data_IF_668914493223
#
_entry.id   IF_668914493223
#
_cell.length_a   1.000
_cell.length_b   1.000
_cell.length_c   1.000
_cell.angle_alpha   90.00
_cell.angle_beta   90.00
_cell.angle_gamma   90.00
#
_symmetry.space_group_name_H-M   'P 1'
#
loop_
_entity.id
_entity.type
_entity.pdbx_description
1 polymer ?
#
# COMPACT_ATOMS: atom_id res chain seq x y z
N UNK A 1 -30.52 0.32 14.19
CA UNK A 1 -29.13 -0.60 14.55
C UNK A 1 -29.06 -0.56 15.39
N UNK A 2 -29.47 -2.18 16.01
CA UNK A 2 -29.08 -2.87 17.19
C UNK A 2 -27.46 -3.14 17.35
N UNK A 3 -27.28 -3.16 18.52
CA UNK A 3 -25.81 -3.57 19.06
C UNK A 3 -25.49 -4.57 17.73
N UNK A 4 -25.89 -5.98 17.30
CA UNK A 4 -25.79 -6.78 16.50
C UNK A 4 -25.04 -6.70 15.35
N UNK A 5 -26.44 -5.40 15.03
CA UNK A 5 -25.74 -4.76 13.47
C UNK A 5 -24.53 -4.12 13.33
N UNK A 6 -24.28 -3.92 14.28
CA UNK A 6 -22.95 -2.61 14.66
C UNK A 6 -21.56 -3.97 14.73
N UNK A 7 -21.64 -5.07 15.77
CA UNK A 7 -20.40 -5.51 15.60
C UNK A 7 -20.37 -6.62 14.32
N UNK A 8 -21.71 -6.82 14.05
CA UNK A 8 -21.31 -7.40 11.89
C UNK A 8 -20.58 -6.52 11.04
N UNK A 9 -21.40 -5.15 11.35
CA UNK A 9 -20.51 -4.23 10.55
C UNK A 9 -19.05 -4.46 10.45
N UNK A 10 -18.71 -4.03 11.95
CA UNK A 10 -17.55 -4.33 12.11
C UNK A 10 -16.51 -5.58 11.79
N UNK A 11 -17.30 -6.50 12.34
CA UNK A 11 -16.53 -7.89 11.65
C UNK A 11 -16.39 -8.11 10.02
N UNK A 12 -17.43 -7.74 9.54
CA UNK A 12 -17.50 -7.13 7.81
C UNK A 12 -15.91 -6.39 7.63
N UNK A 13 -16.09 -5.51 8.29
CA UNK A 13 -15.05 -4.52 8.11
C UNK A 13 -13.55 -5.14 8.15
N UNK A 14 -13.63 -5.51 9.49
CA UNK A 14 -12.00 -6.50 9.85
C UNK A 14 -11.45 -7.69 8.73
N UNK A 15 -12.93 -8.55 8.30
CA UNK A 15 -11.95 -9.11 7.46
C UNK A 15 -11.93 -8.74 6.16
N UNK A 16 -12.98 -7.79 5.48
CA UNK A 16 -12.73 -7.04 4.26
C UNK A 16 -11.17 -6.00 4.10
N UNK A 17 -10.90 -6.11 5.40
CA UNK A 17 -9.75 -5.14 5.36
C UNK A 17 -8.30 -5.71 5.66
N UNK A 18 -8.62 -7.47 5.81
CA UNK A 18 -7.52 -8.23 6.00
C UNK A 18 -7.40 -8.98 4.70
N UNK A 19 -8.19 -9.72 4.49
CA UNK A 19 -7.99 -10.88 3.50
C UNK A 19 -7.09 -10.01 2.16
N UNK A 20 -7.93 -9.39 1.48
CA UNK A 20 -7.96 -8.45 0.42
C UNK A 20 -6.31 -7.61 0.36
N UNK A 21 -5.90 -6.70 1.54
CA UNK A 21 -4.88 -6.04 1.57
C UNK A 21 -3.76 -7.11 1.80
N UNK A 22 -3.71 -8.05 2.99
CA UNK A 22 -2.97 -8.92 3.33
C UNK A 22 -2.38 -9.44 1.88
N UNK A 23 -3.22 -10.28 0.70
CA UNK A 23 -2.57 -11.24 -0.41
C UNK A 23 -1.73 -9.98 -1.11
N UNK A 24 -2.73 -8.76 -1.14
CA UNK A 24 -2.04 -7.51 -2.25
C UNK A 24 -0.39 -7.25 -1.95
N UNK A 25 -0.65 -7.21 -0.56
CA UNK A 25 1.23 -6.52 -0.15
C UNK A 25 2.15 -8.05 0.01
N UNK A 26 1.36 -9.10 0.13
CA UNK A 26 2.05 -10.54 -0.26
C UNK A 26 2.92 -10.63 -1.82
N UNK A 27 1.90 -10.34 -2.39
CA UNK A 27 2.10 -10.49 -4.05
C UNK A 27 3.02 -9.09 -4.33
N UNK A 28 2.59 -7.96 -3.90
CA UNK A 28 3.60 -6.98 -3.83
C UNK A 28 5.13 -7.11 -3.80
N UNK A 29 5.60 -8.02 -2.26
CA UNK A 29 6.46 -7.74 -2.16
C UNK A 29 7.49 -8.94 -2.85
N UNK A 30 6.32 -9.99 -3.29
CA UNK A 30 6.86 -11.47 -4.37
C UNK A 30 7.30 -10.44 -5.75
N UNK A 31 6.69 -9.55 -6.20
CA UNK A 31 6.81 -8.95 -7.31
C UNK A 31 8.29 -8.24 -7.69
N UNK A 32 7.97 -7.32 -6.44
CA UNK A 32 9.60 -6.65 -6.24
C UNK A 32 10.76 -7.64 -5.95
N UNK A 33 10.66 -8.52 -5.15
CA UNK A 33 11.81 -9.57 -5.14
C UNK A 33 12.17 -10.23 -6.28
N UNK A 34 11.48 -10.65 -7.38
CA UNK A 34 11.25 -11.70 -8.76
C UNK A 34 12.13 -10.49 -9.41
N UNK A 35 11.70 -8.99 -9.48
CA UNK A 35 11.94 -8.18 -10.74
C UNK A 35 12.70 -6.76 -10.01
N UNK A 36 14.07 -7.55 -9.86
CA UNK A 36 15.07 -6.10 -9.17
C UNK A 36 15.14 -4.57 -9.49
N UNK A 37 14.68 -4.89 -11.08
CA UNK A 37 14.73 -3.45 -11.58
C UNK A 37 13.50 -2.72 -10.99
N UNK A 38 12.68 -3.27 -10.91
CA UNK A 38 11.12 -2.75 -10.85
C UNK A 38 11.44 -2.07 -9.11
N UNK A 39 11.76 -3.29 -8.18
CA UNK A 39 12.14 -2.78 -7.32
C UNK A 39 13.23 -1.34 -6.79
N UNK A 40 14.08 -1.27 -7.91
CA UNK A 40 14.50 0.15 -7.62
C UNK A 40 14.74 1.12 -8.17
N UNK A 41 13.37 0.66 -9.48
CA UNK A 41 12.43 2.22 -9.67
C UNK A 41 11.18 2.64 -8.88
N UNK A 42 11.42 1.67 -7.75
CA UNK A 42 10.12 1.58 -6.39
C UNK A 42 11.02 2.46 -5.60
N UNK A 43 12.31 1.91 -4.92
CA UNK A 43 12.95 2.39 -3.86
C UNK A 43 13.54 3.91 -4.33
N UNK A 44 13.82 4.41 -5.98
CA UNK A 44 14.51 5.62 -6.27
C UNK A 44 13.16 7.00 -5.70
N UNK A 45 12.03 6.20 -6.53
CA UNK A 45 11.13 6.97 -5.85
C UNK A 45 10.38 7.41 -4.50
N UNK A 46 10.42 6.17 -3.63
CA UNK A 46 10.56 6.19 -2.03
C UNK A 46 11.45 7.29 -1.57
N UNK A 47 12.68 7.19 -2.03
CA UNK A 47 13.66 8.24 -2.08
C UNK A 47 13.55 9.15 -2.14
N UNK A 48 13.26 10.11 -3.03
CA UNK A 48 12.87 10.80 -3.91
C UNK A 48 11.68 12.14 -2.57
N UNK A 49 10.67 11.17 -2.53
CA UNK A 49 9.71 11.43 -1.78
C UNK A 49 10.38 11.77 0.08
N UNK A 50 11.33 11.08 0.45
CA UNK A 50 11.86 11.27 1.65
C UNK A 50 12.77 12.44 1.54
N UNK A 51 13.51 12.45 0.63
CA UNK A 51 14.63 13.69 0.01
C UNK A 51 13.79 15.22 0.55
N UNK A 52 12.14 15.41 0.11
CA UNK A 52 11.63 16.49 0.08
C UNK A 52 11.22 16.60 1.58
N UNK A 53 11.48 15.74 2.53
CA UNK A 53 11.17 15.47 3.85
C UNK A 53 11.68 16.50 4.51
N UNK A 54 10.70 17.17 5.83
CA UNK A 54 12.45 17.65 6.87
C UNK A 54 12.75 15.74 7.73
N UNK A 55 13.63 16.12 8.91
CA UNK A 55 14.49 15.21 9.53
C UNK A 55 13.31 14.57 10.55
N UNK A 56 12.52 14.76 11.02
CA UNK A 56 11.17 14.89 11.81
C UNK A 56 9.64 14.89 11.17
N UNK A 57 9.93 14.86 9.96
CA UNK A 57 8.28 15.04 9.18
C UNK A 57 7.94 13.71 8.64
N UNK A 58 6.62 13.04 9.02
CA UNK A 58 5.81 11.73 8.91
C UNK A 58 5.37 12.24 7.21
N UNK A 59 4.94 10.63 6.62
CA UNK A 59 4.54 10.99 5.22
C UNK A 59 3.07 11.89 5.65
N UNK A 60 2.90 12.49 4.83
CA UNK A 60 1.17 12.82 4.77
C UNK A 60 0.38 12.40 3.63
N UNK A 61 -0.30 12.82 3.64
CA UNK A 61 -1.68 12.40 2.20
C UNK A 61 -0.58 12.95 0.95
N UNK A 62 -0.30 14.21 0.51
CA UNK A 62 0.19 14.61 -0.54
C UNK A 62 1.70 13.92 -0.79
N UNK A 63 2.79 13.51 -0.14
CA UNK A 63 3.26 12.71 -0.02
C UNK A 63 2.96 11.13 -0.57
N UNK A 64 1.94 10.42 -0.21
CA UNK A 64 1.35 8.83 -0.74
C UNK A 64 0.91 9.10 -2.34
N UNK A 65 0.40 10.28 -2.73
CA UNK A 65 -0.40 10.97 -4.11
C UNK A 65 1.07 11.09 -4.81
N UNK A 66 2.47 11.26 -4.39
CA UNK A 66 3.17 11.51 -5.23
C UNK A 66 4.11 9.47 -5.62
N UNK A 67 3.78 9.21 -5.00
CA UNK A 67 4.11 7.20 -5.50
C UNK A 67 3.35 6.77 -6.24
N UNK A 68 3.19 7.39 -7.38
CA UNK A 68 2.87 7.24 -8.56
C UNK A 68 3.44 5.55 -9.70
N UNK A 69 4.56 5.91 -9.02
CA UNK A 69 5.36 4.34 -9.39
C UNK A 69 4.58 3.03 -8.84
N UNK A 70 5.17 3.21 -7.41
CA UNK A 70 4.67 2.14 -6.95
C UNK A 70 2.69 1.91 -6.64
N UNK A 71 2.13 2.99 -7.02
CA UNK A 71 0.81 2.65 -7.35
C UNK A 71 0.89 1.99 -8.56
N UNK A 72 1.23 2.19 -9.35
CA UNK A 72 1.25 1.34 -10.81
C UNK A 72 1.18 -0.14 -10.56
N UNK A 73 2.55 -0.45 -9.68
CA UNK A 73 3.08 -1.72 -9.58
C UNK A 73 2.29 -2.27 -8.56
N UNK A 74 1.33 -1.70 -7.80
CA UNK A 74 0.40 -2.37 -6.82
C UNK A 74 -0.91 -2.36 -7.59
N UNK A 75 -1.36 -1.91 -8.79
CA UNK A 75 -2.54 -1.85 -9.72
C UNK A 75 -2.05 -3.44 -10.63
N UNK A 76 -1.01 -3.60 -11.01
CA UNK A 76 -0.38 -4.29 -11.72
C UNK A 76 -0.40 -5.89 -10.83
N UNK A 77 0.28 -6.09 -10.08
CA UNK A 77 -0.21 -6.79 -8.91
C UNK A 77 -1.43 -7.63 -8.78
N UNK A 78 -2.37 -6.41 -8.86
CA UNK A 78 -3.73 -6.69 -8.30
C UNK A 78 -4.99 -6.81 -9.43
N UNK A 79 -4.04 -6.97 -10.47
CA UNK A 79 -5.18 -7.00 -11.38
C UNK A 79 -4.77 -8.22 -12.62
N UNK A 80 -3.62 -8.95 -11.87
CA UNK A 80 -3.73 -10.48 -12.51
C UNK A 80 -4.72 -11.61 -11.62
#
# INVERSE_FOLDING_TARGET
>A
MTEMDIADKILALLIGGHDGPSSSITFVIKFLAELPHIYNEVRREQIEILKSKGSREFLNWEDIQKMKYSWNVACEVTSE
#
